data_IF_979216899882
#
_entry.id   IF_979216899882
#
_cell.length_a   1.000
_cell.length_b   1.000
_cell.length_c   1.000
_cell.angle_alpha   90.00
_cell.angle_beta   90.00
_cell.angle_gamma   90.00
#
_symmetry.space_group_name_H-M   'P 1'
#
loop_
_entity.id
_entity.type
_entity.pdbx_description
1 polymer ?
#
# COMPACT_ATOMS: atom_id res chain seq x y z
N UNK A 1 1.43 -4.64 -29.31
CA UNK A 1 1.12 -4.40 -27.36
C UNK A 1 1.21 -5.29 -27.05
N UNK A 2 1.84 -5.45 -25.59
CA UNK A 2 2.09 -6.30 -24.56
C UNK A 2 0.92 -5.68 -23.40
N UNK A 3 0.30 -6.91 -23.46
CA UNK A 3 -0.97 -6.75 -22.37
C UNK A 3 -0.60 -7.07 -20.98
N UNK A 4 -0.55 -5.70 -20.27
CA UNK A 4 -0.06 -6.02 -18.64
C UNK A 4 -1.22 -6.45 -17.92
N UNK A 5 -0.71 -7.75 -17.76
CA UNK A 5 -1.51 -8.61 -16.82
C UNK A 5 -1.40 -8.42 -15.92
N UNK A 6 -2.38 -8.24 -15.04
CA UNK A 6 -2.91 -8.42 -13.71
C UNK A 6 -2.83 -9.45 -12.94
N UNK A 7 -2.32 -10.04 -12.41
CA UNK A 7 -1.94 -11.50 -11.86
C UNK A 7 -1.63 -11.39 -10.11
N UNK A 8 -2.53 -12.23 -10.06
CA UNK A 8 -2.20 -12.71 -8.04
C UNK A 8 -1.98 -14.00 -7.50
N UNK A 9 -1.42 -14.13 -6.78
CA UNK A 9 -1.12 -15.81 -6.51
C UNK A 9 -0.91 -15.67 -4.84
N UNK A 10 -1.90 -16.69 -4.51
CA UNK A 10 -1.49 -17.56 -2.70
C UNK A 10 0.00 -18.18 -2.78
N UNK A 11 1.00 -17.28 -1.66
CA UNK A 11 2.33 -18.26 -1.30
C UNK A 11 1.93 -18.32 -0.12
N UNK A 12 2.94 -19.36 0.56
CA UNK A 12 3.53 -19.69 1.73
C UNK A 12 3.99 -18.54 2.03
N UNK A 13 4.24 -18.05 3.11
CA UNK A 13 5.02 -17.24 4.19
C UNK A 13 5.21 -17.38 5.38
N UNK A 14 6.35 -17.78 5.81
CA UNK A 14 6.57 -18.98 6.91
C UNK A 14 5.48 -19.88 7.62
N UNK A 15 4.61 -19.39 8.74
CA UNK A 15 3.75 -19.87 9.23
C UNK A 15 2.16 -19.38 8.61
N UNK A 16 2.24 -18.59 7.58
CA UNK A 16 1.04 -17.61 7.24
C UNK A 16 1.40 -17.84 5.80
N UNK A 17 -0.04 -17.10 5.13
CA UNK A 17 0.11 -17.02 3.62
C UNK A 17 -0.17 -15.17 3.60
N UNK A 18 0.16 -15.14 2.26
CA UNK A 18 0.48 -14.08 1.61
C UNK A 18 -0.16 -14.35 0.20
N UNK A 19 -0.35 -13.01 -0.40
CA UNK A 19 -1.12 -12.84 -1.59
C UNK A 19 -0.02 -11.90 -2.20
N UNK A 20 0.81 -12.69 -3.31
CA UNK A 20 1.84 -12.01 -4.17
C UNK A 20 0.92 -11.13 -5.73
N UNK A 21 1.30 -9.86 -5.39
CA UNK A 21 0.54 -9.06 -7.25
C UNK A 21 1.93 -8.98 -7.49
N UNK A 22 1.11 -8.92 -9.07
CA UNK A 22 2.09 -9.04 -10.34
C UNK A 22 2.70 -7.32 -10.45
N UNK A 23 3.79 -6.66 -11.29
CA UNK A 23 4.32 -5.27 -10.65
C UNK A 23 3.21 -4.82 -11.16
N UNK A 24 2.74 -4.96 -12.25
CA UNK A 24 1.35 -4.22 -12.38
C UNK A 24 0.34 -3.73 -11.53
N UNK A 25 0.07 -4.82 -10.80
CA UNK A 25 -1.03 -4.55 -10.19
C UNK A 25 -0.44 -4.22 -9.03
N UNK A 26 0.51 -4.43 -8.71
CA UNK A 26 1.17 -3.78 -7.20
C UNK A 26 1.00 -1.63 -7.64
N UNK A 27 1.36 -1.42 -8.96
CA UNK A 27 1.23 -0.29 -9.64
C UNK A 27 0.39 0.44 -9.60
N UNK A 28 -0.88 0.14 -9.76
CA UNK A 28 -1.59 0.45 -10.32
C UNK A 28 -2.81 0.82 -8.71
N UNK A 29 -2.18 -0.33 -8.00
CA UNK A 29 -2.82 -0.17 -6.58
C UNK A 29 -2.55 0.65 -5.55
N UNK A 30 -1.61 1.53 -6.21
CA UNK A 30 -0.84 2.63 -5.47
C UNK A 30 -0.68 1.91 -3.82
N UNK A 31 -0.31 1.22 -3.28
CA UNK A 31 -0.13 0.36 -2.03
C UNK A 31 1.41 0.32 -2.08
N UNK A 32 1.81 0.60 -0.81
CA UNK A 32 3.64 0.62 -0.49
C UNK A 32 3.84 -0.44 0.72
N UNK A 33 4.95 -1.02 0.83
CA UNK A 33 5.26 -1.17 1.61
C UNK A 33 4.91 -0.42 2.89
N UNK A 34 4.30 -1.37 3.91
CA UNK A 34 4.32 -0.71 5.52
C UNK A 34 2.45 0.21 5.62
N UNK A 35 1.89 0.03 4.00
CA UNK A 35 0.56 0.40 4.09
C UNK A 35 -0.20 -0.62 4.92
N UNK A 36 -1.02 0.00 6.04
CA UNK A 36 -2.03 -0.79 6.86
C UNK A 36 -3.57 -0.86 5.95
N UNK A 37 -4.01 -2.40 5.53
CA UNK A 37 -5.29 -2.38 4.57
C UNK A 37 -6.25 -2.81 5.29
N UNK A 38 -7.29 -2.82 5.01
CA UNK A 38 -8.59 -3.58 5.55
C UNK A 38 -9.14 -4.29 4.44
N UNK A 39 -9.50 -5.80 5.09
CA UNK A 39 -10.14 -6.56 3.74
C UNK A 39 -11.60 -6.64 4.00
N UNK A 40 -12.00 -6.50 3.32
CA UNK A 40 -13.29 -7.49 3.08
C UNK A 40 -13.82 -8.42 2.15
N UNK A 41 -14.57 -9.42 2.77
CA UNK A 41 -15.01 -10.81 1.71
C UNK A 41 -16.46 -10.53 1.66
N UNK A 42 -16.61 -10.18 0.28
CA UNK A 42 -18.42 -10.03 -0.24
C UNK A 42 -18.31 -11.37 -1.67
N UNK A 43 -19.16 -11.73 -1.77
CA UNK A 43 -19.20 -12.44 -3.41
C UNK A 43 -18.07 -13.03 -3.83
N UNK A 44 -17.47 -13.96 -2.82
CA UNK A 44 -16.32 -14.64 -3.51
C UNK A 44 -15.00 -13.10 -3.72
N UNK A 45 -15.06 -12.43 -3.62
CA UNK A 45 -14.30 -11.60 -3.79
C UNK A 45 -13.39 -11.15 -2.75
N UNK A 46 -12.21 -10.65 -2.07
CA UNK A 46 -11.12 -9.79 -1.67
C UNK A 46 -11.10 -8.46 -1.91
N UNK A 47 -12.16 -7.71 -1.34
CA UNK A 47 -11.97 -6.32 -1.67
C UNK A 47 -10.65 -5.83 -0.60
N UNK A 48 -9.62 -4.96 -1.26
CA UNK A 48 -8.44 -4.86 -0.25
C UNK A 48 -8.64 -3.24 -0.38
N UNK A 49 -8.35 -2.64 1.08
CA UNK A 49 -8.73 -0.71 0.74
C UNK A 49 -7.44 -0.21 1.61
N UNK A 50 -7.21 0.70 1.37
CA UNK A 50 -6.15 1.15 2.58
C UNK A 50 -7.01 1.67 3.99
N UNK A 51 -6.45 1.36 4.87
CA UNK A 51 -6.98 1.55 6.19
C UNK A 51 -6.24 3.19 6.39
N UNK A 52 -7.41 4.13 6.44
CA UNK A 52 -7.46 5.18 6.86
C UNK A 52 -6.60 5.43 8.26
N UNK A 53 -5.18 5.64 8.08
CA UNK A 53 -4.99 6.05 10.16
C UNK A 53 -4.37 7.18 9.82
N UNK A 54 -5.31 7.82 10.47
CA UNK A 54 -5.15 9.75 10.39
C UNK A 54 -4.22 10.18 11.50
N UNK A 55 -3.73 9.54 12.42
CA UNK A 55 -2.81 9.58 13.71
C UNK A 55 -1.05 9.26 12.86
N UNK A 56 -1.03 8.52 11.74
CA UNK A 56 -0.08 7.52 11.04
C UNK A 56 0.45 8.55 10.43
N UNK A 57 -0.87 8.86 9.43
CA UNK A 57 -0.83 9.74 8.17
C UNK A 57 -0.11 11.37 8.46
N UNK A 58 -0.98 11.44 9.82
CA UNK A 58 -0.41 13.05 10.33
C UNK A 58 0.92 13.09 10.62
N UNK A 59 1.62 12.07 11.02
CA UNK A 59 3.01 11.86 11.75
C UNK A 59 4.06 11.71 10.84
N UNK A 60 3.54 10.79 9.25
CA UNK A 60 4.32 10.47 8.46
C UNK A 60 4.20 12.08 7.14
N UNK A 61 3.08 12.75 7.29
CA UNK A 61 2.80 13.81 6.63
C UNK A 61 3.88 14.92 7.51
N UNK A 62 4.19 15.09 8.94
CA UNK A 62 4.48 16.06 9.91
C UNK A 62 6.31 15.77 9.56
N UNK A 63 6.75 14.43 9.61
CA UNK A 63 7.46 14.12 9.12
C UNK A 63 8.83 14.72 7.58
N UNK A 64 7.25 14.16 6.87
CA UNK A 64 7.87 14.93 5.48
C UNK A 64 8.12 16.37 5.09
N UNK A 65 7.04 16.77 6.01
CA UNK A 65 7.25 18.64 5.66
C UNK A 65 8.28 19.29 6.50
N UNK A 66 8.88 18.71 7.84
CA UNK A 66 9.62 18.75 8.47
C UNK A 66 11.37 18.57 7.44
N UNK A 67 11.62 17.68 6.58
CA UNK A 67 12.44 17.40 5.31
C UNK A 67 12.40 18.41 4.42
N UNK A 68 11.24 19.48 4.62
CA UNK A 68 10.97 20.24 3.37
C UNK A 68 11.99 21.52 4.28
N UNK A 69 12.34 21.69 5.31
CA UNK A 69 12.60 22.40 5.97
C UNK A 69 14.22 22.23 6.42
N UNK A 70 14.87 23.34 5.36
CA UNK A 70 16.25 23.43 5.84
C UNK A 70 16.51 24.94 6.50
N UNK A 71 16.69 24.68 7.82
CA UNK A 71 16.82 26.14 8.68
C UNK A 71 15.82 26.30 9.01
N UNK A 72 14.52 26.21 9.58
CA UNK A 72 13.48 26.67 9.96
C UNK A 72 12.78 27.62 8.89
N UNK A 73 13.22 27.16 7.50
CA UNK A 73 12.41 27.97 6.15
C UNK A 73 11.83 26.86 5.40
N UNK A 74 10.31 27.02 5.07
CA UNK A 74 9.51 25.86 3.83
C UNK A 74 10.78 26.27 2.33
N UNK A 75 11.57 25.02 2.07
CA UNK A 75 12.17 25.69 0.49
C UNK A 75 11.01 25.79 -0.14
#
# INVERSE_FOLDING_TARGET
MMTNVLSAKVIKNGNSQAISLSKTASELSHFKIGDQLELKIDNETIQITKKENNLKDKIRAFYQMLGFMKNGKAI
#
